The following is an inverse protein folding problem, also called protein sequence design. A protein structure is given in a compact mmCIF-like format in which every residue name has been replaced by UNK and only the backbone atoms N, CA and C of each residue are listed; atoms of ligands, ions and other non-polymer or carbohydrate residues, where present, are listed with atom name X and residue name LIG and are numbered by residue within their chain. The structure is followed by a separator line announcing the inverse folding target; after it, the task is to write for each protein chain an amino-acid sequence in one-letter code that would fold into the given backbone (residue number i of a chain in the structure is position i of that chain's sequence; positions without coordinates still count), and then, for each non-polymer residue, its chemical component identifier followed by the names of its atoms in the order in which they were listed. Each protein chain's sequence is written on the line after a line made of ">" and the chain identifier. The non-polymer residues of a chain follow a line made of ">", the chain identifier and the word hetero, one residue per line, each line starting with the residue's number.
data_IF_116586964073
#
_entry.id   IF_116586964073
#
_cell.length_a   1.000
_cell.length_b   1.000
_cell.length_c   1.000
_cell.angle_alpha   90.00
_cell.angle_beta   90.00
_cell.angle_gamma   90.00
#
_symmetry.space_group_name_H-M   'P 1'
#
loop_
_entity.id
_entity.type
_entity.pdbx_description
1 polymer ?
#
# COMPACT_ATOMS: atom_id res chain seq x y z
N UNK A 1 30.90 -36.63 16.85
CA UNK A 1 29.81 -37.33 17.61
C UNK A 1 28.40 -36.95 17.81
N UNK A 2 27.41 -37.81 17.06
CA UNK A 2 26.03 -37.71 17.78
C UNK A 2 25.54 -36.00 17.20
N UNK A 3 23.76 -36.18 16.52
CA UNK A 3 23.22 -37.00 16.63
C UNK A 3 21.87 -36.93 15.12
N UNK A 4 21.96 -37.69 14.15
CA UNK A 4 21.27 -37.16 13.17
C UNK A 4 19.57 -37.46 13.68
N UNK A 5 18.67 -37.29 13.32
CA UNK A 5 17.18 -37.85 13.75
C UNK A 5 16.71 -37.51 12.49
N UNK A 6 16.46 -38.79 11.77
CA UNK A 6 15.52 -38.73 10.57
C UNK A 6 14.00 -38.99 11.76
N UNK A 7 13.14 -38.18 11.25
CA UNK A 7 11.60 -38.87 11.39
C UNK A 7 11.08 -38.51 10.03
N UNK A 8 10.99 -39.80 9.81
CA UNK A 8 9.67 -40.12 8.48
C UNK A 8 8.59 -40.58 9.18
N UNK A 9 7.19 -39.09 8.49
CA UNK A 9 5.96 -39.53 9.09
C UNK A 9 5.37 -39.67 7.72
N UNK A 10 4.85 -40.89 7.80
CA UNK A 10 3.92 -41.32 6.18
C UNK A 10 3.09 -40.65 5.90
N UNK A 11 2.52 -40.04 4.87
CA UNK A 11 0.97 -39.76 4.17
C UNK A 11 -0.20 -40.76 4.85
N UNK A 12 -1.12 -39.73 4.50
CA UNK A 12 -2.73 -39.96 5.04
C UNK A 12 -3.46 -39.45 4.14
N UNK A 13 -4.13 -40.68 3.32
CA UNK A 13 -4.93 -40.48 1.90
C UNK A 13 -6.04 -40.79 2.57
N UNK A 14 -7.12 -40.17 2.47
CA UNK A 14 -8.80 -40.23 1.96
C UNK A 14 -9.85 -39.08 2.66
N UNK A 15 -10.63 -38.19 1.78
CA UNK A 15 -11.30 -39.34 0.64
C UNK A 15 -12.91 -37.92 0.64
N UNK A 16 -13.65 -38.38 -0.61
CA UNK A 16 -14.15 -37.62 -0.90
C UNK A 16 -15.65 -37.67 -0.10
N UNK A 17 -16.47 -36.65 -0.50
CA UNK A 17 -17.76 -36.38 -0.65
C UNK A 17 -18.39 -34.99 -0.64
N UNK A 18 -18.58 -34.44 -1.98
CA UNK A 18 -19.99 -34.63 -2.33
C UNK A 18 -20.98 -33.66 -1.50
N UNK A 19 -21.16 -32.41 -1.85
CA UNK A 19 -22.22 -31.76 -1.67
C UNK A 19 -22.73 -31.28 -2.78
N UNK A 20 -23.75 -31.28 -3.45
CA UNK A 20 -25.08 -31.05 -4.27
C UNK A 20 -25.59 -29.71 -4.24
N UNK A 21 -25.27 -28.75 -4.76
CA UNK A 21 -27.18 -28.67 -5.69
C UNK A 21 -26.90 -26.98 -5.66
N UNK A 22 -27.14 -26.94 -7.29
CA UNK A 22 -27.69 -25.56 -8.23
C UNK A 22 -28.65 -25.46 -7.83
N UNK A 23 -28.73 -23.60 -8.19
CA UNK A 23 -29.74 -22.91 -8.13
C UNK A 23 -29.19 -21.86 -9.29
N UNK A 24 -30.27 -21.86 -10.48
CA UNK A 24 -29.91 -20.93 -11.41
C UNK A 24 -30.56 -19.59 -11.44
N UNK A 25 -30.23 -18.76 -11.98
CA UNK A 25 -30.37 -17.31 -11.60
C UNK A 25 -32.28 -16.52 -11.70
N UNK A 26 -32.69 -15.85 -11.40
CA UNK A 26 -33.51 -14.91 -11.91
C UNK A 26 -33.51 -14.22 -13.23
N UNK A 27 -34.95 -13.82 -14.15
CA UNK A 27 -34.27 -13.60 -15.35
C UNK A 27 -34.37 -11.99 -15.73
N UNK A 28 -34.18 -11.78 -17.06
CA UNK A 28 -33.40 -9.98 -17.61
C UNK A 28 -34.84 -9.49 -17.19
N UNK A 29 -34.81 -8.26 -16.59
CA UNK A 29 -35.94 -7.20 -17.03
C UNK A 29 -35.86 -6.03 -18.49
N UNK A 30 -36.85 -6.23 -19.01
CA UNK A 30 -37.13 -5.54 -20.12
C UNK A 30 -37.41 -3.51 -19.88
N UNK A 31 -36.56 -3.34 -20.60
CA UNK A 31 -36.72 -1.68 -21.36
C UNK A 31 -37.58 -0.52 -20.56
N UNK A 32 -37.09 0.30 -20.32
CA UNK A 32 -37.45 2.24 -20.90
C UNK A 32 -36.37 2.61 -21.64
N UNK A 33 -36.68 2.93 -23.05
CA UNK A 33 -36.22 3.71 -23.43
C UNK A 33 -36.73 5.45 -23.13
N UNK A 34 -36.67 6.71 -22.59
CA UNK A 34 -36.98 7.45 -22.80
C UNK A 34 -35.87 8.82 -23.27
N UNK A 35 -36.90 9.29 -24.63
CA UNK A 35 -36.05 10.11 -25.39
C UNK A 35 -36.58 11.40 -24.74
N UNK A 36 -36.16 12.58 -24.14
CA UNK A 36 -36.47 13.69 -24.42
C UNK A 36 -35.95 14.94 -24.57
N UNK A 37 -36.17 15.70 -25.94
CA UNK A 37 -35.29 16.66 -26.29
C UNK A 37 -36.06 17.88 -26.04
N UNK A 38 -35.48 18.94 -25.24
CA UNK A 38 -35.13 19.52 -25.06
C UNK A 38 -34.54 20.91 -24.18
N UNK A 39 -33.96 22.02 -24.53
CA UNK A 39 -33.91 23.33 -26.12
C UNK A 39 -32.38 23.67 -25.91
N UNK A 40 -31.93 23.99 -26.98
CA UNK A 40 -31.01 24.64 -27.04
C UNK A 40 -30.80 26.20 -26.08
N UNK A 41 -29.94 25.99 -25.04
CA UNK A 41 -29.75 27.73 -24.73
C UNK A 41 -28.20 28.00 -25.08
N UNK A 42 -28.16 29.05 -25.51
CA UNK A 42 -26.59 29.33 -25.74
C UNK A 42 -25.85 29.34 -24.77
N UNK A 43 -24.83 28.94 -24.97
CA UNK A 43 -23.46 28.86 -23.61
C UNK A 43 -22.79 30.28 -23.70
N UNK A 44 -22.89 30.75 -23.08
CA UNK A 44 -22.03 31.90 -22.87
C UNK A 44 -20.47 31.38 -22.48
N UNK A 45 -19.78 32.15 -23.20
CA UNK A 45 -17.97 31.61 -23.66
C UNK A 45 -17.70 31.23 -21.65
N UNK A 46 -17.81 29.73 -21.48
CA UNK A 46 -16.86 29.49 -19.81
C UNK A 46 -15.63 30.63 -19.95
N UNK A 47 -15.70 30.89 -18.92
CA UNK A 47 -14.42 31.62 -18.29
C UNK A 47 -13.24 30.04 -17.86
N UNK A 48 -12.48 30.58 -18.29
CA UNK A 48 -11.14 29.81 -18.22
C UNK A 48 -11.27 29.23 -17.04
N UNK A 49 -11.16 28.20 -16.71
CA UNK A 49 -11.35 27.73 -14.75
C UNK A 49 -9.91 27.60 -14.68
N UNK A 50 -9.61 28.62 -13.22
CA UNK A 50 -8.45 28.90 -13.00
C UNK A 50 -8.10 27.48 -12.68
N UNK A 51 -7.02 26.73 -13.34
CA UNK A 51 -6.02 26.31 -12.88
C UNK A 51 -5.84 25.51 -11.64
N UNK A 52 -6.82 24.51 -10.98
CA UNK A 52 -6.51 24.68 -9.20
C UNK A 52 -4.98 24.61 -9.08
N UNK A 53 -4.60 25.50 -8.30
CA UNK A 53 -3.24 25.24 -7.76
C UNK A 53 -3.21 23.64 -7.05
N UNK A 54 -2.48 22.99 -7.25
CA UNK A 54 -2.43 21.21 -7.49
C UNK A 54 -1.70 21.98 -5.67
N UNK A 55 -2.35 21.29 -4.45
CA UNK A 55 -1.48 21.73 -3.11
C UNK A 55 -0.16 21.33 -3.26
N UNK A 56 1.03 21.82 -3.05
CA UNK A 56 1.92 21.07 -2.64
C UNK A 56 2.32 20.23 -2.48
N UNK A 57 2.51 19.24 -2.95
CA UNK A 57 2.74 17.79 -2.31
C UNK A 57 3.34 17.63 -0.99
N UNK A 58 3.38 16.68 -0.17
CA UNK A 58 3.72 17.19 1.16
C UNK A 58 4.42 15.94 0.94
N UNK A 59 5.31 15.42 -0.63
CA UNK A 59 6.51 14.61 -0.27
C UNK A 59 7.91 15.67 -0.50
N UNK A 60 8.91 14.97 0.22
CA UNK A 60 10.23 15.92 0.19
C UNK A 60 10.86 15.37 -1.18
N UNK A 61 11.90 16.49 -1.69
CA UNK A 61 12.40 16.20 -2.73
C UNK A 61 13.35 15.37 -2.79
N UNK A 62 13.43 13.79 -3.56
CA UNK A 62 13.65 13.06 -3.43
C UNK A 62 15.09 12.31 -4.62
N UNK A 63 16.38 12.87 -4.05
CA UNK A 63 17.59 12.36 -4.78
C UNK A 63 17.46 11.02 -5.34
N UNK A 64 17.65 11.04 -6.50
CA UNK A 64 17.93 9.62 -7.46
C UNK A 64 18.99 8.91 -7.23
N UNK A 65 20.45 9.47 -6.50
CA UNK A 65 21.56 8.65 -5.77
C UNK A 65 21.28 7.26 -5.49
N UNK A 66 22.53 6.58 -5.17
CA UNK A 66 22.31 5.48 -4.08
C UNK A 66 22.97 6.08 -3.10
N UNK A 67 22.27 6.32 -1.94
CA UNK A 67 23.00 6.87 -0.67
C UNK A 67 22.79 5.32 0.47
N UNK A 68 23.61 5.71 1.50
CA UNK A 68 23.90 4.73 2.19
C UNK A 68 21.79 4.76 3.43
N UNK A 69 21.74 3.44 3.85
CA UNK A 69 20.35 4.08 4.84
C UNK A 69 20.83 4.76 6.00
N UNK A 70 19.67 5.44 6.48
CA UNK A 70 19.65 6.33 7.06
C UNK A 70 19.90 6.13 8.35
N UNK A 71 20.28 7.26 8.95
CA UNK A 71 20.71 6.58 11.02
C UNK A 71 19.57 7.21 11.52
N UNK A 72 19.68 6.67 12.67
CA UNK A 72 18.45 6.68 13.76
C UNK A 72 18.20 8.41 13.92
N UNK A 73 19.77 9.22 13.83
CA UNK A 73 19.59 10.54 14.20
C UNK A 73 18.60 11.20 12.86
N UNK A 74 19.01 11.14 12.00
CA UNK A 74 18.29 11.66 10.87
C UNK A 74 16.76 11.36 10.48
N UNK A 75 16.07 9.98 11.15
CA UNK A 75 14.96 9.72 11.36
C UNK A 75 13.94 10.30 12.53
N UNK A 76 14.56 10.72 13.36
CA UNK A 76 14.21 11.57 14.23
C UNK A 76 13.84 12.83 13.89
N UNK A 77 14.26 13.86 13.09
CA UNK A 77 14.60 15.08 12.73
C UNK A 77 12.94 14.74 11.48
N UNK A 78 13.22 13.33 10.70
CA UNK A 78 12.09 13.37 9.67
C UNK A 78 10.86 13.45 9.97
N UNK A 79 9.97 14.07 9.47
CA UNK A 79 8.44 14.84 9.16
C UNK A 79 7.72 13.22 9.07
N UNK A 80 6.42 13.26 9.31
CA UNK A 80 5.40 12.11 9.17
C UNK A 80 4.87 12.78 8.07
N UNK A 81 4.71 12.00 6.82
CA UNK A 81 4.27 12.01 5.79
C UNK A 81 2.98 11.03 5.50
N UNK A 82 1.99 11.70 4.97
CA UNK A 82 0.79 10.30 4.06
C UNK A 82 0.07 11.54 3.05
N UNK A 83 0.14 11.19 2.16
CA UNK A 83 -0.70 11.59 1.11
C UNK A 83 -2.06 11.36 1.01
N UNK A 84 -2.38 10.73 1.82
CA UNK A 84 -3.78 10.95 1.84
C UNK A 84 -4.76 11.74 3.14
N UNK A 85 -5.97 11.84 3.10
CA UNK A 85 -6.71 12.60 3.93
C UNK A 85 -6.11 11.99 5.39
N UNK A 86 -6.57 13.11 6.42
CA UNK A 86 -6.02 13.33 7.38
C UNK A 86 -7.15 12.30 8.31
N UNK A 87 -6.43 11.68 9.46
CA UNK A 87 -6.84 10.20 9.74
C UNK A 87 -7.07 8.71 9.01
N UNK A 88 -6.71 9.08 7.86
CA UNK A 88 -6.53 8.08 7.00
C UNK A 88 -5.26 6.98 7.49
N UNK A 89 -4.27 7.27 8.31
CA UNK A 89 -3.42 6.05 8.61
C UNK A 89 -3.91 5.75 9.77
N UNK A 90 -3.51 3.93 9.79
CA UNK A 90 -3.73 3.18 10.73
C UNK A 90 -2.81 4.01 12.36
N UNK A 91 -4.02 3.26 13.55
CA UNK A 91 -3.47 4.34 14.66
C UNK A 91 -2.11 3.25 15.23
N UNK A 92 -1.49 4.09 15.84
CA UNK A 92 -0.03 3.53 16.21
C UNK A 92 1.00 3.28 14.74
N UNK A 93 0.74 3.72 13.67
CA UNK A 93 1.47 3.76 12.21
C UNK A 93 2.02 4.66 11.85
N UNK A 94 2.87 5.54 11.68
CA UNK A 94 3.64 6.57 10.72
C UNK A 94 4.70 6.18 9.58
N UNK A 95 4.79 7.08 8.97
CA UNK A 95 5.45 6.76 7.69
C UNK A 95 6.35 8.33 7.67
N UNK A 96 7.73 8.14 7.49
CA UNK A 96 8.46 8.90 7.01
C UNK A 96 9.86 8.90 6.14
N UNK A 97 10.03 9.90 5.26
CA UNK A 97 11.04 9.84 4.48
C UNK A 97 12.46 10.52 4.71
N UNK A 98 13.29 10.14 4.42
CA UNK A 98 14.92 10.94 4.70
C UNK A 98 15.18 10.13 3.67
N UNK A 99 15.77 11.30 2.32
CA UNK A 99 16.18 11.11 1.18
C UNK A 99 15.50 10.13 0.40
N UNK A 100 15.68 9.20 -0.10
CA UNK A 100 15.37 8.17 -1.14
C UNK A 100 15.31 7.23 -0.07
N UNK A 101 14.74 7.37 1.12
CA UNK A 101 14.56 5.87 2.07
C UNK A 101 13.20 6.65 2.43
N UNK A 102 11.80 5.19 2.64
CA UNK A 102 10.97 5.63 3.20
C UNK A 102 11.17 4.51 4.39
N UNK A 103 10.92 5.05 5.87
CA UNK A 103 10.47 4.24 7.05
C UNK A 103 9.32 4.06 7.30
N UNK A 104 8.51 2.71 7.34
CA UNK A 104 7.18 2.75 8.10
C UNK A 104 7.45 1.80 9.13
N UNK A 105 6.54 1.92 10.73
CA UNK A 105 6.69 1.78 11.89
C UNK A 105 5.03 1.68 12.12
N UNK A 106 4.64 0.35 12.37
CA UNK A 106 3.62 0.29 13.05
C UNK A 106 3.60 -0.62 14.11
N UNK A 107 3.18 -0.23 15.47
CA UNK A 107 3.33 -0.47 17.05
C UNK A 107 2.03 -1.27 17.44
N UNK A 108 1.89 -2.29 17.58
CA UNK A 108 1.00 -2.78 19.20
C UNK A 108 0.35 -3.89 17.69
N UNK A 109 -0.34 -4.98 18.26
CA UNK A 109 -0.81 -5.84 17.49
C UNK A 109 -0.71 -6.11 16.24
N UNK A 110 0.45 -6.29 15.72
CA UNK A 110 0.95 -6.59 14.47
C UNK A 110 1.18 -8.39 14.24
N UNK A 111 0.34 -8.96 13.19
CA UNK A 111 0.36 -10.25 13.14
C UNK A 111 1.39 -10.81 12.26
N UNK A 112 1.85 -9.71 10.92
CA UNK A 112 2.20 -10.44 9.92
C UNK A 112 2.36 -8.95 9.17
N UNK A 113 2.93 -9.57 7.79
CA UNK A 113 2.59 -8.82 6.65
C UNK A 113 2.86 -9.57 5.06
N UNK A 114 2.09 -8.89 4.21
CA UNK A 114 1.56 -9.82 2.67
C UNK A 114 1.78 -8.27 1.75
N UNK A 115 2.12 -9.04 0.56
CA UNK A 115 1.70 -8.18 -0.64
C UNK A 115 2.68 -7.39 -1.03
N UNK A 116 4.18 -7.73 -0.60
CA UNK A 116 5.28 -7.17 -0.68
C UNK A 116 5.66 -6.76 -2.58
N UNK A 117 5.52 -5.85 -3.25
CA UNK A 117 5.81 -5.30 -4.46
C UNK A 117 6.92 -4.32 -4.40
N UNK A 118 7.23 -4.26 -5.37
CA UNK A 118 8.49 -3.00 -5.86
C UNK A 118 10.08 -3.08 -4.89
N UNK A 119 9.89 -3.70 -3.59
CA UNK A 119 10.83 -3.45 -2.97
C UNK A 119 12.28 -3.48 -2.73
N UNK A 120 12.26 -4.49 -4.39
CA UNK A 120 13.67 -4.96 -4.40
C UNK A 120 14.49 -6.06 -4.02
N UNK A 121 15.90 -5.88 -3.70
CA UNK A 121 16.57 -6.99 -2.72
C UNK A 121 17.09 -6.14 -1.37
N UNK A 122 16.28 -7.89 -0.55
CA UNK A 122 16.74 -7.76 1.01
C UNK A 122 18.33 -6.87 1.24
N UNK A 123 18.39 -6.10 2.37
CA UNK A 123 19.76 -5.79 2.72
C UNK A 123 20.55 -4.96 2.16
N UNK A 124 19.55 -4.63 0.53
CA UNK A 124 20.51 -3.83 -0.63
C UNK A 124 18.99 -2.70 -0.75
N UNK A 125 18.40 -2.70 -0.65
CA UNK A 125 17.09 -2.16 -1.11
C UNK A 125 16.14 -1.64 -0.25
N UNK A 126 15.81 -2.71 0.56
CA UNK A 126 15.43 -3.17 2.05
C UNK A 126 15.48 -3.62 3.24
N UNK A 127 15.41 -3.30 4.25
CA UNK A 127 15.58 -3.95 5.30
C UNK A 127 13.88 -4.00 5.88
N UNK A 128 13.76 -5.29 6.53
CA UNK A 128 12.44 -5.08 7.81
C UNK A 128 12.69 -6.28 8.81
N UNK A 129 12.25 -5.69 9.98
CA UNK A 129 11.93 -6.04 11.30
C UNK A 129 10.61 -6.16 11.88
N UNK A 130 10.42 -7.40 12.16
CA UNK A 130 8.56 -7.84 12.46
C UNK A 130 8.88 -8.78 13.83
N UNK A 131 8.24 -8.14 14.73
CA UNK A 131 8.00 -8.69 16.22
C UNK A 131 6.57 -9.20 16.26
N UNK A 132 5.79 -10.23 16.12
CA UNK A 132 4.43 -10.61 15.85
C UNK A 132 3.89 -10.03 17.56
N UNK A 133 2.69 -9.66 17.74
CA UNK A 133 2.18 -8.89 18.97
C UNK A 133 2.29 -7.42 19.12
N UNK A 134 3.97 -7.47 18.72
CA UNK A 134 4.83 -5.47 18.94
C UNK A 134 4.98 -5.14 18.04
N UNK A 135 5.43 -5.10 17.16
CA UNK A 135 5.99 -4.39 15.76
C UNK A 135 6.23 -4.81 14.46
N UNK A 136 6.05 -4.03 13.62
CA UNK A 136 6.76 -4.02 11.73
C UNK A 136 7.46 -2.58 11.89
N UNK A 137 8.56 -2.89 11.49
CA UNK A 137 9.42 -1.45 10.81
C UNK A 137 9.97 -2.10 9.94
N UNK A 138 9.79 -1.53 8.49
CA UNK A 138 10.05 -1.54 7.14
C UNK A 138 11.39 -0.64 7.09
N UNK A 139 12.54 -0.16 6.50
CA UNK A 139 13.14 0.67 5.73
C UNK A 139 13.29 0.43 4.22
N UNK A 140 12.79 1.07 3.22
CA UNK A 140 12.76 0.51 2.16
C UNK A 140 13.55 1.94 0.86
N UNK A 141 14.10 1.57 -0.11
CA UNK A 141 14.44 2.84 -0.44
C UNK A 141 13.56 3.08 -2.11
N UNK A 142 13.32 4.12 -2.51
CA UNK A 142 11.95 5.04 -3.06
C UNK A 142 12.78 4.57 -4.50
N UNK A 143 12.31 4.20 -6.03
CA UNK A 143 12.80 4.71 -7.06
C UNK A 143 12.04 4.93 -7.94
N UNK A 144 12.39 5.57 -8.94
CA UNK A 144 12.29 6.50 -10.18
C UNK A 144 11.19 5.32 -10.67
N UNK A 145 9.90 5.54 -11.50
CA UNK A 145 9.24 4.65 -12.23
C UNK A 145 8.82 3.29 -11.44
N UNK A 146 8.72 3.34 -10.02
CA UNK A 146 7.94 2.06 -9.54
C UNK A 146 7.16 1.94 -8.21
N UNK A 147 6.30 1.30 -8.27
CA UNK A 147 5.12 1.21 -7.57
C UNK A 147 5.64 0.20 -6.28
N UNK A 148 5.13 0.25 -5.22
CA UNK A 148 5.30 -0.08 -4.01
C UNK A 148 4.14 -0.49 -2.87
N UNK A 149 4.22 -1.85 -3.00
CA UNK A 149 3.00 -1.71 -1.89
C UNK A 149 3.51 -3.40 -1.03
N UNK A 150 2.72 -2.62 -0.14
CA UNK A 150 2.67 -3.60 1.57
C UNK A 150 1.78 -3.97 2.49
N UNK A 151 0.96 -4.92 2.86
CA UNK A 151 0.11 -4.90 3.68
C UNK A 151 0.83 -5.40 5.50
N UNK A 152 0.30 -4.73 6.10
CA UNK A 152 1.02 -5.11 7.37
C UNK A 152 -0.29 -5.45 8.02
N UNK A 153 -0.37 -7.02 8.37
CA UNK A 153 -1.93 -7.77 9.43
C UNK A 153 -1.65 -7.31 10.60
N UNK A 154 -2.77 -6.95 11.21
CA UNK A 154 -2.62 -6.35 12.75
C UNK A 154 -4.04 -7.04 12.77
N UNK A 155 -4.63 -6.94 14.19
CA UNK A 155 -5.61 -8.01 15.07
C UNK A 155 -6.94 -6.67 14.74
N UNK A 156 -6.51 -5.56 14.44
CA UNK A 156 -7.69 -4.55 14.60
C UNK A 156 -8.07 -4.10 13.17
N UNK A 157 -7.33 -4.92 11.95
CA UNK A 157 -7.18 -4.76 10.67
C UNK A 157 -6.07 -4.68 9.78
N UNK A 158 -6.00 -4.11 8.38
CA UNK A 158 -4.61 -3.95 7.94
C UNK A 158 -4.19 -2.48 7.53
N UNK A 159 -2.67 -2.12 7.51
CA UNK A 159 -2.12 -1.08 7.75
C UNK A 159 -1.89 -1.97 5.82
N UNK A 160 -2.40 -0.51 5.25
CA UNK A 160 -1.96 -0.92 3.42
C UNK A 160 -1.06 0.46 3.04
N UNK A 161 0.06 0.11 2.99
CA UNK A 161 1.43 1.26 2.11
C UNK A 161 1.14 0.87 0.68
N UNK A 162 1.09 1.94 -0.32
CA UNK A 162 1.07 2.20 -1.51
C UNK A 162 1.97 3.59 -1.66
N UNK A 163 2.94 3.17 -2.75
CA UNK A 163 3.36 4.46 -3.16
C UNK A 163 3.12 3.86 -4.91
N UNK A 164 3.12 5.31 -5.39
CA UNK A 164 2.72 5.30 -6.77
C UNK A 164 3.86 6.47 -7.42
N UNK A 165 4.74 5.93 -7.77
CA UNK A 165 5.98 6.78 -8.79
C UNK A 165 5.53 6.72 -10.20
N UNK A 166 5.04 7.47 -10.57
CA UNK A 166 4.51 7.29 -12.15
C UNK A 166 6.17 7.67 -13.01
N UNK A 167 5.80 6.62 -14.26
CA UNK A 167 6.83 6.68 -15.25
C UNK A 167 7.31 8.06 -15.93
N UNK A 168 8.71 8.74 -16.26
CA UNK A 168 9.00 9.92 -16.07
C UNK A 168 8.77 11.36 -15.15
N UNK A 169 8.68 11.19 -13.94
CA UNK A 169 8.32 11.93 -12.88
C UNK A 169 9.27 11.62 -11.82
N UNK A 170 9.32 13.04 -11.75
CA UNK A 170 10.81 13.90 -10.67
C UNK A 170 10.56 13.15 -9.29
N UNK A 171 9.51 13.14 -8.52
CA UNK A 171 8.87 12.22 -7.51
C UNK A 171 7.71 11.64 -7.49
N UNK A 172 7.15 10.51 -6.31
CA UNK A 172 6.28 10.11 -6.36
C UNK A 172 4.95 10.58 -6.17
N UNK A 173 3.50 10.48 -6.87
CA UNK A 173 2.60 11.33 -6.72
C UNK A 173 2.18 10.57 -5.56
N UNK A 174 2.19 9.39 -5.38
CA UNK A 174 1.32 8.84 -3.94
C UNK A 174 2.32 8.62 -3.14
N UNK A 175 2.36 8.61 -1.60
CA UNK A 175 3.18 8.08 -0.28
C UNK A 175 1.91 8.20 0.45
N UNK A 176 1.14 7.02 0.62
CA UNK A 176 0.01 6.65 1.25
C UNK A 176 -0.09 5.41 1.95
N UNK A 177 -0.24 5.74 3.13
CA UNK A 177 -0.31 4.34 4.36
C UNK A 177 -2.01 4.76 4.99
N UNK A 178 -2.71 3.44 4.29
CA UNK A 178 -4.45 3.56 5.24
C UNK A 178 -4.85 2.21 6.10
N UNK A 179 -5.66 2.11 6.26
CA UNK A 179 -6.82 1.02 6.71
C UNK A 179 -6.78 0.82 5.07
N UNK A 180 -6.75 -1.05 5.14
CA UNK A 180 -6.65 -1.72 4.53
C UNK A 180 -8.52 -2.37 5.35
N UNK A 181 -9.24 -3.46 4.58
CA UNK A 181 -10.50 -4.06 5.03
C UNK A 181 -9.66 -5.83 5.28
N UNK A 182 -10.10 -6.22 6.76
CA UNK A 182 -9.51 -7.52 6.99
C UNK A 182 -10.27 -8.45 6.18
#
# INVERSE_FOLDING_TARGET
>A
MRKTSLFTVPVLLAALLACKKEEAPPAPQPIATATAETPTAEPEAPAEPAEPEKPESPIPDIPTGRSKPPTMAEWKEATNINTQEVNSQPDKCFMRIVREWLKINCEGGVTGYSGMEGFGSELADYFQSVKPGKLADFVVRLRKGKVLKLRIQRTEGEAVLFVNWPAGEDKPTIVALGRGKS
#
